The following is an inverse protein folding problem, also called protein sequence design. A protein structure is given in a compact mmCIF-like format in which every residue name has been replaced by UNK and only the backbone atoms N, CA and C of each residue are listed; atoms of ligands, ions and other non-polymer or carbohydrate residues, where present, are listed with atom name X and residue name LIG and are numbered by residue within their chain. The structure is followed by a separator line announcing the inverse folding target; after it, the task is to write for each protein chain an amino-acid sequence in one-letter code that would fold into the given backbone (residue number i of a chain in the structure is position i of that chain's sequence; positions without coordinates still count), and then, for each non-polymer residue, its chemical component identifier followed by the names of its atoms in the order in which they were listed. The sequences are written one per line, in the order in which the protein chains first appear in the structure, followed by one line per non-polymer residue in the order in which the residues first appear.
data_IF_679047652251
#
_entry.id   IF_679047652251
#
_cell.length_a   1.000
_cell.length_b   1.000
_cell.length_c   1.000
_cell.angle_alpha   90.00
_cell.angle_beta   90.00
_cell.angle_gamma   90.00
#
_symmetry.space_group_name_H-M   'P 1'
#
loop_
_entity.id
_entity.type
_entity.pdbx_description
1 polymer ?
#
# COMPACT_ATOMS: atom_id res chain seq x y z
N UNK A 1 9.65 -8.21 -0.04
CA UNK A 1 9.63 -9.01 1.21
C UNK A 1 10.95 -10.01 0.85
N UNK A 2 11.22 -10.56 0.13
CA UNK A 2 12.76 -11.32 -0.26
C UNK A 2 13.83 -10.72 -0.72
N UNK A 3 13.79 -9.42 -0.32
CA UNK A 3 14.92 -8.50 -0.26
C UNK A 3 15.34 -8.14 1.03
N UNK A 4 14.40 -7.60 1.82
CA UNK A 4 14.50 -7.21 2.97
C UNK A 4 14.13 -8.12 4.34
N UNK A 5 13.00 -8.67 4.23
CA UNK A 5 12.76 -10.02 4.99
C UNK A 5 14.01 -10.79 5.53
N UNK A 6 15.01 -9.99 6.21
CA UNK A 6 16.02 -10.33 6.90
C UNK A 6 16.26 -10.02 7.96
N UNK A 7 17.19 -11.11 9.23
CA UNK A 7 17.77 -10.70 10.38
C UNK A 7 18.81 -11.18 10.99
N UNK A 8 19.74 -10.85 10.12
CA UNK A 8 21.24 -10.87 10.38
C UNK A 8 21.79 -9.40 9.31
N UNK A 9 22.42 -8.64 10.12
CA UNK A 9 23.15 -7.58 9.75
C UNK A 9 24.14 -7.91 8.73
N UNK A 10 25.47 -7.11 8.44
CA UNK A 10 26.50 -7.18 7.64
C UNK A 10 27.78 -7.36 8.09
N UNK A 11 27.47 -7.04 9.49
CA UNK A 11 28.17 -7.46 10.52
C UNK A 11 28.07 -9.00 11.15
N UNK A 12 27.18 -9.52 10.50
CA UNK A 12 27.20 -10.95 11.09
C UNK A 12 26.10 -11.23 12.57
N UNK A 13 25.83 -10.26 12.94
CA UNK A 13 25.20 -9.93 14.01
C UNK A 13 23.17 -9.99 13.99
N UNK A 14 22.78 -10.57 14.70
CA UNK A 14 21.45 -10.24 15.00
C UNK A 14 20.80 -9.23 14.88
N UNK A 15 19.59 -8.97 13.66
CA UNK A 15 19.19 -7.35 14.64
C UNK A 15 17.88 -7.85 15.31
N UNK A 16 17.93 -6.42 16.60
CA UNK A 16 16.81 -6.43 17.81
C UNK A 16 15.97 -5.42 17.43
N UNK A 17 15.52 -4.92 15.85
CA UNK A 17 14.45 -4.24 15.25
C UNK A 17 13.66 -4.82 13.88
N UNK A 18 12.96 -4.25 13.63
CA UNK A 18 12.07 -4.73 12.74
C UNK A 18 13.30 -4.40 11.38
N UNK A 19 12.76 -5.63 10.18
CA UNK A 19 13.19 -5.25 8.61
C UNK A 19 11.98 -5.21 8.12
N UNK A 20 12.23 -5.96 6.48
CA UNK A 20 11.33 -5.33 5.66
C UNK A 20 9.78 -6.15 6.47
N UNK A 21 8.75 -5.47 5.87
CA UNK A 21 7.35 -5.50 5.97
C UNK A 21 6.61 -6.72 5.13
N UNK A 22 5.55 -7.34 5.93
CA UNK A 22 4.45 -7.88 4.68
C UNK A 22 3.84 -6.97 3.76
N UNK A 23 4.40 -7.51 2.26
CA UNK A 23 3.32 -6.63 1.13
C UNK A 23 2.30 -7.42 0.63
N UNK A 24 1.37 -6.66 0.58
CA UNK A 24 -0.17 -7.07 0.09
C UNK A 24 -0.72 -5.93 -0.56
N UNK A 25 -1.90 -6.23 -1.87
CA UNK A 25 -2.91 -5.48 -2.29
C UNK A 25 -3.53 -5.84 -3.32
N UNK A 26 -4.96 -5.51 -3.46
CA UNK A 26 -5.44 -5.65 -4.64
C UNK A 26 -5.61 -3.99 -5.57
N UNK A 27 -5.65 -3.87 -6.94
CA UNK A 27 -6.05 -2.87 -7.83
C UNK A 27 -7.60 -2.48 -7.07
N UNK A 28 -7.76 -1.24 -6.72
CA UNK A 28 -9.11 -0.27 -6.89
C UNK A 28 -9.97 -0.49 -8.14
N UNK A 29 -11.25 -0.77 -7.84
CA UNK A 29 -12.27 -0.54 -6.92
C UNK A 29 -12.34 -1.72 -6.19
N UNK A 30 -11.53 -3.06 -6.51
CA UNK A 30 -11.82 -4.18 -6.28
C UNK A 30 -12.03 -4.57 -4.37
N UNK A 31 -10.37 -4.29 -4.50
CA UNK A 31 -9.78 -3.75 -2.61
C UNK A 31 -11.09 -3.48 -1.58
N UNK A 32 -11.76 -2.54 -2.21
CA UNK A 32 -12.42 -1.51 -1.48
C UNK A 32 -13.95 -2.63 -1.17
N UNK A 33 -14.29 -3.58 -1.75
CA UNK A 33 -15.24 -4.48 -1.60
C UNK A 33 -14.48 -6.03 -0.65
N UNK A 34 -13.60 -5.77 -0.29
CA UNK A 34 -12.61 -7.19 -0.27
C UNK A 34 -12.22 -6.35 1.59
N UNK A 35 -11.12 -6.15 1.55
CA UNK A 35 -10.38 -5.63 2.63
C UNK A 35 -10.50 -4.67 3.29
N UNK A 36 -11.32 -3.26 2.79
CA UNK A 36 -11.06 -2.21 3.68
C UNK A 36 -11.81 -2.03 4.47
N UNK A 37 -12.68 -2.96 5.27
CA UNK A 37 -13.32 -3.09 6.09
C UNK A 37 -12.98 -2.86 7.06
N UNK A 38 -11.61 -3.65 7.18
CA UNK A 38 -10.42 -3.76 8.20
C UNK A 38 -9.41 -3.02 8.09
N UNK A 39 -9.27 -2.21 6.92
CA UNK A 39 -8.32 -1.08 6.51
C UNK A 39 -8.86 0.27 7.41
N UNK A 40 -10.30 0.43 7.38
CA UNK A 40 -11.36 1.34 8.13
C UNK A 40 -11.41 1.25 9.71
N UNK A 41 -11.59 0.11 9.93
CA UNK A 41 -12.67 0.25 11.71
C UNK A 41 -11.71 -1.18 11.93
N UNK A 42 -10.66 -2.13 11.35
CA UNK A 42 -10.15 -2.83 12.38
C UNK A 42 -8.84 -2.62 13.18
N UNK A 43 -8.17 -3.12 14.06
CA UNK A 43 -7.76 -2.72 15.57
C UNK A 43 -5.77 -2.98 14.89
N UNK A 44 -5.40 -2.95 13.17
CA UNK A 44 -4.19 -2.98 12.81
C UNK A 44 -4.38 -1.44 11.69
N UNK A 45 -3.06 -0.91 12.52
CA UNK A 45 -2.40 0.40 11.39
C UNK A 45 -1.80 -0.18 10.73
N UNK A 46 -1.99 -0.07 9.04
CA UNK A 46 -1.89 -0.51 7.45
C UNK A 46 -1.79 0.56 6.86
N UNK A 47 -0.23 1.11 6.75
CA UNK A 47 0.18 2.29 6.12
C UNK A 47 -0.07 2.00 4.78
N UNK A 48 -0.76 2.48 3.41
CA UNK A 48 -1.22 1.81 2.22
C UNK A 48 -0.70 3.53 1.39
N UNK A 49 -0.26 2.94 0.13
CA UNK A 49 0.49 3.43 -1.24
C UNK A 49 -0.92 3.48 -1.68
N UNK A 50 -1.54 4.64 -2.15
CA UNK A 50 -2.70 4.60 -3.32
C UNK A 50 -2.27 5.52 -4.68
N UNK A 51 -2.47 4.58 -5.90
CA UNK A 51 -1.43 4.87 -6.86
C UNK A 51 -2.61 4.98 -8.53
N UNK A 52 -2.19 5.85 -9.20
CA UNK A 52 -3.37 6.45 -10.00
C UNK A 52 -3.22 7.12 -10.61
N UNK A 53 -3.17 6.96 -12.50
CA UNK A 53 -2.94 7.50 -13.34
C UNK A 53 -4.32 8.66 -13.90
N UNK A 54 -3.65 10.21 -13.73
CA UNK A 54 -4.53 10.61 -14.08
C UNK A 54 -5.51 10.70 -15.69
N UNK A 55 -4.90 10.41 -16.73
CA UNK A 55 -5.16 9.72 -17.99
C UNK A 55 -5.29 8.10 -18.02
N UNK A 56 -7.09 7.78 -18.12
CA UNK A 56 -7.06 6.43 -18.62
C UNK A 56 -6.77 6.37 -20.06
N UNK A 57 -5.97 4.94 -20.53
CA UNK A 57 -5.57 4.43 -21.43
C UNK A 57 -7.12 3.52 -22.45
N UNK A 58 -8.22 4.09 -21.33
CA UNK A 58 -9.37 3.19 -22.19
C UNK A 58 -10.63 4.59 -21.89
N UNK A 59 -10.65 5.74 -22.01
CA UNK A 59 -11.64 6.79 -22.13
C UNK A 59 -13.31 6.78 -22.33
N UNK A 60 -13.60 5.45 -21.92
CA UNK A 60 -15.02 4.96 -22.48
C UNK A 60 -15.79 5.99 -22.05
N UNK A 61 -16.91 6.11 -22.42
CA UNK A 61 -18.24 6.68 -22.11
C UNK A 61 -17.83 8.28 -21.70
N UNK A 62 -16.93 8.91 -22.08
CA UNK A 62 -16.29 10.00 -22.25
C UNK A 62 -15.67 10.74 -21.11
N UNK A 63 -15.09 9.05 -20.81
CA UNK A 63 -14.42 9.57 -18.94
C UNK A 63 -15.30 9.17 -18.09
N UNK A 64 -16.62 8.79 -18.28
CA UNK A 64 -16.93 8.64 -17.07
C UNK A 64 -16.74 7.79 -16.07
N UNK A 65 -15.85 6.46 -16.33
CA UNK A 65 -15.78 5.12 -15.60
C UNK A 65 -14.28 5.61 -15.11
N UNK A 66 -13.53 6.56 -15.75
CA UNK A 66 -11.99 7.11 -15.09
C UNK A 66 -12.29 8.02 -14.17
N UNK A 67 -13.59 8.80 -13.76
CA UNK A 67 -14.06 9.86 -13.40
C UNK A 67 -14.23 9.55 -11.75
N UNK A 68 -15.11 8.35 -12.13
CA UNK A 68 -15.48 7.74 -10.98
C UNK A 68 -14.04 7.01 -10.15
N UNK A 69 -13.38 6.34 -11.05
CA UNK A 69 -12.38 5.48 -10.14
C UNK A 69 -11.80 6.64 -9.28
N UNK A 70 -11.28 7.74 -10.20
CA UNK A 70 -10.65 9.21 -9.37
C UNK A 70 -11.12 9.52 -8.39
N UNK A 71 -12.39 9.61 -8.25
CA UNK A 71 -13.42 9.82 -7.17
C UNK A 71 -13.57 9.34 -6.07
N UNK A 72 -13.31 7.85 -6.17
CA UNK A 72 -12.98 6.72 -5.49
C UNK A 72 -11.75 6.83 -4.50
N UNK A 73 -10.78 7.08 -5.77
CA UNK A 73 -9.37 7.31 -5.17
C UNK A 73 -9.33 8.42 -4.08
N UNK A 74 -9.68 9.23 -4.14
CA UNK A 74 -9.58 10.93 -3.57
C UNK A 74 -10.60 10.29 -2.47
N UNK A 75 -11.62 9.88 -2.33
CA UNK A 75 -11.90 9.69 -1.16
C UNK A 75 -12.20 8.66 0.06
N UNK A 76 -11.20 7.73 -0.55
CA UNK A 76 -10.86 6.97 0.18
C UNK A 76 -9.47 7.42 0.95
N UNK A 77 -8.56 8.14 0.71
CA UNK A 77 -7.33 8.47 1.40
C UNK A 77 -8.17 9.62 2.60
N UNK A 78 -9.23 10.43 1.89
CA UNK A 78 -9.76 11.37 3.05
C UNK A 78 -10.59 10.84 3.85
N UNK A 79 -11.15 9.74 3.80
CA UNK A 79 -11.87 8.93 4.75
C UNK A 79 -11.50 8.09 5.90
N UNK A 80 -9.61 7.89 5.02
CA UNK A 80 -9.15 7.17 6.44
C UNK A 80 -8.17 8.19 7.05
N UNK A 81 -7.95 9.33 6.35
CA UNK A 81 -7.16 10.75 7.17
C UNK A 81 -8.65 11.17 8.48
N UNK A 82 -9.62 11.50 7.95
CA UNK A 82 -10.67 11.71 9.05
C UNK A 82 -11.38 11.24 9.83
N UNK A 83 -11.96 10.14 9.45
CA UNK A 83 -12.70 9.59 9.69
C UNK A 83 -13.99 9.76 9.90
N UNK A 84 -15.02 9.47 10.64
CA UNK A 84 -16.32 9.77 10.77
C UNK A 84 -16.64 10.33 12.62
N UNK A 85 -16.97 11.25 13.19
CA UNK A 85 -17.31 11.59 14.34
C UNK A 85 -18.72 10.78 14.87
N UNK A 86 -18.53 10.39 16.22
CA UNK A 86 -19.73 10.11 17.23
C UNK A 86 -20.84 11.37 16.35
N UNK A 87 -20.72 12.43 16.66
CA UNK A 87 -21.93 13.73 16.13
C UNK A 87 -22.15 13.90 14.42
N UNK A 88 -21.56 13.40 13.52
CA UNK A 88 -21.65 13.28 12.07
C UNK A 88 -22.48 11.84 12.32
N UNK A 89 -22.29 10.73 12.46
CA UNK A 89 -22.64 10.09 12.54
C UNK A 89 -24.29 9.39 13.39
N UNK A 90 -23.98 10.47 14.68
CA UNK A 90 -25.72 10.60 14.70
C UNK A 90 -26.71 11.43 14.38
N UNK A 91 -25.79 12.41 13.59
CA UNK A 91 -26.88 12.76 12.56
C UNK A 91 -27.28 12.05 11.20
N UNK A 92 -26.41 11.47 10.32
CA UNK A 92 -26.84 10.49 9.79
C UNK A 92 -27.63 9.58 10.24
N UNK A 93 -27.86 8.65 10.89
CA UNK A 93 -28.73 8.24 11.74
C UNK A 93 -30.10 8.98 12.20
N UNK A 94 -30.34 9.71 12.59
CA UNK A 94 -31.48 10.40 13.11
C UNK A 94 -32.09 10.83 12.04
N UNK A 95 -31.68 11.64 10.51
CA UNK A 95 -31.74 11.80 9.43
C UNK A 95 -32.73 10.38 8.46
N UNK A 96 -32.17 9.33 8.87
CA UNK A 96 -32.08 8.14 8.15
C UNK A 96 -33.78 7.40 9.18
N UNK A 97 -34.42 8.18 9.90
CA UNK A 97 -35.24 7.61 11.05
C UNK A 97 -35.64 6.75 11.19
N UNK A 98 -34.26 5.83 12.29
CA UNK A 98 -34.16 4.90 12.98
C UNK A 98 -34.80 4.98 14.40
N UNK A 99 -35.38 3.89 15.11
CA UNK A 99 -35.75 3.55 16.51
C UNK A 99 -34.95 4.32 17.16
N UNK A 100 -35.60 4.58 18.39
CA UNK A 100 -33.95 5.07 19.43
C UNK A 100 -33.18 3.78 19.95
N UNK A 101 -33.82 2.77 19.86
CA UNK A 101 -33.56 1.09 20.68
C UNK A 101 -31.88 0.49 19.25
N UNK A 102 -32.85 0.87 18.11
CA UNK A 102 -31.74 0.51 17.27
C UNK A 102 -30.87 1.78 16.91
N UNK A 103 -31.04 3.07 17.19
CA UNK A 103 -29.73 4.05 16.78
C UNK A 103 -28.56 3.73 17.92
N UNK A 104 -28.68 3.52 19.10
CA UNK A 104 -27.98 3.59 20.16
C UNK A 104 -27.21 2.53 20.15
N UNK A 105 -28.05 1.09 19.91
CA UNK A 105 -27.14 -0.07 19.06
C UNK A 105 -25.84 0.54 17.94
N UNK A 106 -26.53 1.11 17.07
CA UNK A 106 -26.16 1.11 15.56
C UNK A 106 -24.91 2.36 15.36
N UNK A 107 -24.97 3.49 16.28
CA UNK A 107 -23.90 4.58 16.08
C UNK A 107 -22.96 4.23 16.39
N UNK A 108 -22.11 3.34 17.49
CA UNK A 108 -20.74 3.08 17.44
C UNK A 108 -20.28 2.26 16.22
N UNK A 109 -20.85 1.45 15.82
CA UNK A 109 -20.51 0.72 14.43
C UNK A 109 -20.27 1.89 13.22
N UNK A 110 -21.28 2.99 13.27
CA UNK A 110 -20.48 4.08 12.28
C UNK A 110 -20.18 4.98 11.88
N UNK A 111 -19.24 4.75 13.33
CA UNK A 111 -17.99 6.00 13.70
C UNK A 111 -17.00 5.17 13.10
N UNK A 112 -16.42 6.32 12.54
CA UNK A 112 -14.39 5.77 11.57
C UNK A 112 -13.26 7.12 12.60
N UNK A 113 -12.69 5.99 13.37
CA UNK A 113 -11.68 6.79 14.21
C UNK A 113 -10.64 7.60 13.22
N UNK A 114 -10.46 7.23 12.07
CA UNK A 114 -9.82 8.41 10.82
C UNK A 114 -8.41 7.94 11.34
N UNK A 115 -7.66 9.29 10.99
CA UNK A 115 -6.33 8.75 11.15
C UNK A 115 -5.02 7.84 11.10
N UNK A 116 -5.28 7.48 9.72
CA UNK A 116 -4.58 6.34 9.18
C UNK A 116 -3.74 6.67 8.06
N UNK A 117 -3.04 6.45 8.02
CA UNK A 117 -1.55 6.77 6.95
C UNK A 117 -2.23 6.38 6.09
N UNK A 118 -1.63 6.93 4.77
CA UNK A 118 -1.60 6.99 3.57
C UNK A 118 -0.64 7.97 2.42
N UNK A 119 0.16 7.88 1.60
CA UNK A 119 0.66 8.21 0.43
C UNK A 119 0.10 7.77 -0.70
N UNK A 120 -0.68 9.41 -1.63
CA UNK A 120 -1.63 9.32 -2.79
C UNK A 120 -0.16 9.68 -4.06
N UNK A 121 0.05 8.45 -5.03
CA UNK A 121 0.80 8.72 -5.77
C UNK A 121 0.70 8.81 -7.48
N UNK A 122 0.03 10.04 -7.63
CA UNK A 122 -0.59 10.66 -8.65
C UNK A 122 0.18 10.64 -9.93
N UNK A 123 0.31 10.16 -11.17
CA UNK A 123 1.21 10.54 -12.32
C UNK A 123 0.07 10.63 -13.59
N UNK A 124 0.71 11.03 -14.64
CA UNK A 124 -0.39 11.59 -16.10
C UNK A 124 -0.71 10.08 -16.44
N UNK A 125 -0.02 9.48 -17.44
CA UNK A 125 -0.44 8.09 -17.74
C UNK A 125 0.13 7.19 -17.21
N UNK A 126 0.13 5.99 -17.32
CA UNK A 126 0.87 5.24 -17.17
C UNK A 126 1.20 4.83 -18.76
N UNK A 127 2.28 5.07 -19.47
CA UNK A 127 3.61 4.80 -20.04
C UNK A 127 4.09 3.97 -19.51
N UNK A 128 4.88 3.39 -20.84
CA UNK A 128 5.87 2.23 -20.29
C UNK A 128 7.55 3.09 -19.21
N UNK A 129 7.25 4.52 -19.67
CA UNK A 129 8.22 5.54 -19.20
C UNK A 129 7.95 5.21 -17.89
N UNK A 130 6.57 6.09 -17.59
CA UNK A 130 6.00 6.04 -16.16
C UNK A 130 6.09 4.89 -15.29
N UNK A 131 5.77 3.54 -15.88
CA UNK A 131 6.07 2.35 -15.23
C UNK A 131 7.13 1.90 -14.75
N UNK A 132 8.28 1.96 -15.79
CA UNK A 132 9.78 1.93 -15.70
C UNK A 132 10.28 3.16 -14.17
N UNK A 133 9.21 3.81 -14.15
CA UNK A 133 9.98 5.04 -13.11
C UNK A 133 9.19 4.56 -11.34
N UNK A 134 8.05 4.39 -11.85
CA UNK A 134 7.83 3.61 -10.54
C UNK A 134 8.16 2.25 -10.05
N UNK A 135 8.60 1.51 -11.06
CA UNK A 135 9.10 0.29 -10.08
C UNK A 135 10.66 0.70 -10.06
N UNK A 136 11.19 1.63 -10.30
CA UNK A 136 13.00 1.86 -10.06
C UNK A 136 12.35 2.71 -8.39
N UNK A 137 11.73 3.48 -8.73
CA UNK A 137 11.06 4.25 -7.47
C UNK A 137 10.56 3.39 -6.12
N UNK A 138 10.37 2.23 -6.19
CA UNK A 138 10.18 1.41 -5.28
C UNK A 138 11.57 0.39 -4.70
N UNK A 139 11.92 0.10 -5.76
CA UNK A 139 13.77 -0.41 -5.79
C UNK A 139 14.70 0.30 -5.17
N UNK A 140 14.48 1.98 -4.89
CA UNK A 140 15.48 2.52 -4.33
C UNK A 140 14.50 2.60 -3.21
N UNK A 141 13.59 2.74 -2.93
CA UNK A 141 13.10 2.79 -1.23
C UNK A 141 13.62 1.45 -0.81
N UNK A 142 13.18 0.37 -1.19
CA UNK A 142 13.58 -1.05 -0.75
C UNK A 142 15.16 -1.29 -0.57
N UNK A 143 15.79 -0.67 -1.47
CA UNK A 143 17.65 -0.43 -1.09
C UNK A 143 17.79 0.63 0.13
N UNK A 144 17.49 1.64 0.19
CA UNK A 144 17.39 2.94 1.06
C UNK A 144 16.86 2.35 2.40
N UNK A 145 15.97 1.17 2.65
CA UNK A 145 15.60 0.69 3.60
C UNK A 145 16.36 -0.50 4.46
N UNK A 146 16.97 -1.23 3.10
CA UNK A 146 18.01 -1.84 3.20
C UNK A 146 19.19 -1.67 4.06
N UNK A 147 20.20 -0.26 3.65
CA UNK A 147 21.12 0.25 3.81
C UNK A 147 20.93 0.96 5.21
N UNK A 148 19.28 1.39 5.91
CA UNK A 148 19.39 1.78 7.02
C UNK A 148 19.34 0.77 8.19
N UNK A 149 18.67 -0.50 7.64
CA UNK A 149 18.64 -1.79 8.64
C UNK A 149 20.00 -2.66 8.59
N UNK A 150 21.39 -2.03 8.11
CA UNK A 150 22.37 -2.49 7.41
C UNK A 150 22.03 -4.03 7.49
N UNK A 151 21.35 -4.63 6.07
CA UNK A 151 21.17 -5.69 6.02
C UNK A 151 21.45 -6.03 4.95
N UNK A 152 21.61 -7.13 3.54
CA UNK A 152 21.84 -7.28 2.29
C UNK A 152 20.32 -7.84 1.61
N UNK A 153 20.00 -6.32 0.99
CA UNK A 153 19.03 -6.98 0.10
C UNK A 153 18.68 -7.61 -1.10
N UNK A 154 20.18 -8.01 -1.32
CA UNK A 154 20.31 -8.48 -2.89
C UNK A 154 20.33 -10.10 -2.75
N UNK A 155 21.10 -10.70 -1.12
CA UNK A 155 20.85 -12.04 -1.16
C UNK A 155 19.59 -13.07 -1.16
N UNK A 156 19.31 -14.31 -0.86
CA UNK A 156 18.19 -15.14 -0.80
C UNK A 156 18.41 -16.27 0.10
N UNK A 157 19.31 -16.52 0.88
CA UNK A 157 20.04 -17.59 1.69
C UNK A 157 18.46 -18.35 2.16
N UNK A 158 17.88 -17.93 2.71
CA UNK A 158 16.25 -18.37 2.96
C UNK A 158 15.34 -18.96 2.02
N UNK A 159 15.46 -19.33 0.47
CA UNK A 159 15.01 -20.42 0.07
C UNK A 159 15.87 -21.74 -0.03
N UNK A 160 17.01 -21.89 0.50
CA UNK A 160 17.87 -23.07 0.77
C UNK A 160 17.35 -24.58 1.14
N UNK A 161 16.59 -24.21 2.54
CA UNK A 161 16.79 -24.90 3.28
C UNK A 161 15.18 -25.94 2.40
N UNK A 162 14.53 -25.21 2.04
CA UNK A 162 13.08 -25.84 1.89
C UNK A 162 13.35 -26.66 0.30
N UNK A 163 14.50 -26.14 -0.21
CA UNK A 163 15.00 -26.65 -1.80
C UNK A 163 15.98 -27.75 -1.48
N UNK A 164 16.69 -27.97 -0.44
CA UNK A 164 17.26 -28.84 0.46
C UNK A 164 16.46 -30.26 0.96
N UNK A 165 15.14 -30.10 1.62
CA UNK A 165 14.12 -30.91 2.04
C UNK A 165 13.28 -31.71 0.74
N UNK A 166 13.57 -30.59 0.35
CA UNK A 166 11.97 -31.24 -1.25
C UNK A 166 12.98 -32.09 -1.47
N UNK A 167 14.48 -32.18 -2.45
CA UNK A 167 15.16 -33.24 -2.57
C UNK A 167 15.18 -34.31 -1.74
N UNK A 168 14.99 -34.34 -0.55
CA UNK A 168 14.81 -35.37 0.37
C UNK A 168 13.77 -36.14 0.42
N UNK A 169 12.66 -35.66 0.21
CA UNK A 169 11.26 -36.26 -0.06
C UNK A 169 11.30 -36.42 -0.66
N UNK A 170 11.07 -36.49 -2.38
CA UNK A 170 11.01 -36.73 -3.26
C UNK A 170 10.87 -37.97 -3.86
N UNK A 171 12.12 -38.64 -3.33
CA UNK A 171 12.13 -40.22 -3.33
C UNK A 171 11.59 -41.05 -2.37
N UNK A 172 10.81 -40.26 -1.22
CA UNK A 172 9.99 -40.82 -0.33
C UNK A 172 8.79 -40.94 -0.82
N UNK A 173 8.07 -40.46 -1.62
CA UNK A 173 6.75 -40.10 -2.37
C UNK A 173 6.85 -41.23 -3.17
N UNK A 174 7.82 -41.46 -4.26
CA UNK A 174 7.82 -42.55 -4.70
C UNK A 174 7.87 -43.97 -4.67
N UNK A 175 7.82 -44.47 -3.44
CA UNK A 175 7.66 -45.72 -2.38
C UNK A 175 9.13 -46.19 -2.49
N UNK A 176 10.20 -45.90 -2.85
CA UNK A 176 10.98 -46.44 -3.33
C UNK A 176 12.47 -46.59 -2.76
N UNK A 177 12.13 -45.85 -0.90
CA UNK A 177 13.32 -45.92 0.08
C UNK A 177 12.99 -46.84 1.11
N UNK A 178 13.77 -47.86 1.70
CA UNK A 178 13.93 -48.57 3.02
C UNK A 178 13.36 -47.55 4.21
N UNK A 179 12.65 -47.76 5.20
CA UNK A 179 12.26 -46.78 6.62
C UNK A 179 13.11 -46.91 6.92
N UNK A 180 13.26 -45.56 6.82
CA UNK A 180 14.39 -44.77 8.09
C UNK A 180 14.07 -44.93 9.40
N UNK A 181 14.21 -45.20 10.56
CA UNK A 181 13.26 -44.79 11.83
C UNK A 181 14.20 -43.75 12.22
N UNK A 182 13.01 -42.63 12.54
CA UNK A 182 13.34 -41.14 13.19
C UNK A 182 13.09 -39.87 12.25
N UNK A 183 12.12 -39.91 11.56
CA UNK A 183 11.70 -38.33 11.64
C UNK A 183 10.69 -38.50 10.27
N UNK A 184 9.55 -37.35 10.69
CA UNK A 184 8.17 -36.89 10.30
C UNK A 184 7.81 -38.12 8.97
N UNK A 185 7.29 -38.46 8.47
CA UNK A 185 6.95 -39.39 7.37
C UNK A 185 6.53 -38.37 6.93
N UNK A 186 6.43 -37.98 5.06
CA UNK A 186 5.71 -37.45 4.59
C UNK A 186 4.56 -38.10 4.16
N UNK A 187 4.51 -39.12 4.32
CA UNK A 187 3.17 -40.04 3.81
C UNK A 187 2.03 -40.07 4.79
N UNK A 188 2.54 -39.43 6.19
CA UNK A 188 0.83 -39.00 6.76
C UNK A 188 0.28 -37.88 6.74
N UNK A 189 1.25 -37.05 5.83
CA UNK A 189 0.35 -35.59 5.16
C UNK A 189 -0.03 -35.54 3.81
N UNK A 190 0.33 -36.65 2.83
CA UNK A 190 -0.79 -36.80 1.93
C UNK A 190 -2.10 -38.02 2.05
N UNK A 191 -2.21 -38.66 3.15
CA UNK A 191 -3.21 -39.14 3.48
C UNK A 191 -4.62 -38.08 3.51
N UNK A 192 -4.91 -38.06 2.65
CA UNK A 192 -6.25 -36.72 2.52
C UNK A 192 -6.31 -35.39 1.87
N UNK A 193 -4.73 -35.76 0.56
CA UNK A 193 -4.85 -34.80 -0.33
C UNK A 193 -6.03 -34.79 -1.66
N UNK A 194 -6.41 -35.84 -1.67
CA UNK A 194 -7.18 -36.67 -2.54
C UNK A 194 -8.66 -35.68 -2.98
N UNK A 195 -8.59 -34.88 -1.86
CA UNK A 195 -10.15 -34.37 -1.85
C UNK A 195 -10.51 -32.85 -1.87
N UNK A 196 -9.68 -32.20 -2.80
CA UNK A 196 -9.54 -31.03 -3.29
C UNK A 196 -10.03 -31.06 -4.64
N UNK A 197 -11.65 -30.69 -4.82
CA UNK A 197 -12.38 -30.67 -5.77
C UNK A 197 -11.83 -30.86 -7.47
N UNK A 198 -12.04 -31.63 -8.39
CA UNK A 198 -11.73 -31.60 -9.72
C UNK A 198 -12.25 -30.59 -10.29
N UNK A 199 -12.00 -29.02 -10.74
CA UNK A 199 -12.45 -28.02 -11.61
C UNK A 199 -12.08 -28.64 -12.81
N UNK A 200 -12.30 -29.52 -13.55
CA UNK A 200 -11.69 -29.89 -14.90
C UNK A 200 -13.45 -29.27 -15.39
N UNK A 201 -13.13 -28.05 -16.03
CA UNK A 201 -13.27 -27.58 -16.85
C UNK A 201 -12.95 -25.52 -17.30
N UNK A 202 -11.76 -26.10 -17.50
CA UNK A 202 -11.11 -24.73 -18.29
C UNK A 202 -11.71 -24.60 -19.79
N UNK A 203 -12.60 -23.74 -20.32
CA UNK A 203 -12.83 -23.09 -21.08
C UNK A 203 -11.99 -22.13 -22.07
N UNK A 204 -11.08 -22.15 -22.84
CA UNK A 204 -9.97 -21.42 -23.64
C UNK A 204 -10.52 -19.98 -23.52
N UNK A 205 -9.60 -19.23 -23.56
CA UNK A 205 -9.61 -17.78 -24.12
C UNK A 205 -9.86 -17.50 -25.51
N UNK A 206 -11.00 -16.88 -25.70
CA UNK A 206 -11.03 -16.21 -26.78
C UNK A 206 -9.71 -15.11 -27.47
N UNK A 207 -8.79 -15.51 -28.30
CA UNK A 207 -7.67 -14.32 -29.30
C UNK A 207 -8.21 -13.19 -29.01
N UNK A 208 -7.54 -12.28 -29.26
CA UNK A 208 -7.30 -10.64 -29.44
C UNK A 208 -7.21 -10.84 -31.07
N UNK A 209 -8.41 -9.89 -31.79
CA UNK A 209 -8.13 -9.22 -32.73
C UNK A 209 -7.64 -7.83 -32.69
N UNK A 210 -6.53 -7.87 -33.33
CA UNK A 210 -6.02 -6.67 -33.73
C UNK A 210 -6.04 -5.72 -34.83
N UNK A 211 -6.90 -4.78 -34.32
CA UNK A 211 -7.18 -3.65 -34.82
C UNK A 211 -7.01 -2.43 -34.17
N UNK A 212 -5.42 -1.91 -34.54
CA UNK A 212 -4.96 -0.94 -34.21
C UNK A 212 -5.77 0.97 -34.87
N UNK A 213 -6.75 1.05 -34.75
CA UNK A 213 -7.63 2.16 -35.14
C UNK A 213 -6.90 3.50 -34.48
N UNK A 214 -6.47 3.99 -35.48
CA UNK A 214 -5.82 5.52 -35.03
C UNK A 214 -6.66 6.63 -35.18
N UNK A 215 -7.14 7.02 -33.67
CA UNK A 215 -7.97 7.65 -34.03
C UNK A 215 -7.78 8.98 -33.05
N UNK A 216 -7.28 9.88 -33.86
CA UNK A 216 -6.36 11.07 -32.73
C UNK A 216 -7.89 11.61 -32.85
N UNK A 217 -8.21 12.37 -31.74
CA UNK A 217 -9.55 12.90 -31.10
C UNK A 217 -8.73 13.58 -29.65
N UNK A 218 -8.87 15.28 -30.15
CA UNK A 218 -8.87 16.61 -29.74
C UNK A 218 -10.00 16.36 -28.72
N UNK A 219 -9.17 15.72 -27.51
CA UNK A 219 -10.11 16.05 -26.38
C UNK A 219 -8.88 17.18 -25.58
N UNK A 220 -9.83 18.87 -25.16
CA UNK A 220 -9.03 19.57 -24.86
C UNK A 220 -8.44 19.03 -23.48
N UNK A 221 -7.08 19.32 -23.32
CA UNK A 221 -6.67 18.60 -21.64
C UNK A 221 -7.15 20.13 -21.11
N UNK A 222 -7.81 18.90 -20.21
CA UNK A 222 -8.27 19.60 -18.87
C UNK A 222 -7.32 19.56 -17.57
N UNK A 223 -6.52 20.89 -17.43
CA UNK A 223 -5.24 20.82 -16.83
C UNK A 223 -6.08 20.32 -15.01
N UNK A 224 -5.83 18.87 -15.32
CA UNK A 224 -6.16 17.97 -14.02
C UNK A 224 -4.87 18.54 -12.97
N UNK A 225 -3.91 18.44 -13.41
CA UNK A 225 -2.61 18.56 -12.43
C UNK A 225 -3.01 20.23 -11.69
N UNK A 226 -2.79 21.35 -12.28
CA UNK A 226 -3.23 22.35 -11.90
C UNK A 226 -4.50 21.80 -10.84
N UNK A 227 -5.66 20.92 -11.23
CA UNK A 227 -6.71 20.94 -10.19
C UNK A 227 -6.38 20.28 -9.07
N UNK A 228 -5.77 19.27 -9.48
CA UNK A 228 -5.27 18.30 -8.07
C UNK A 228 -4.01 19.59 -7.26
N UNK A 229 -3.89 20.27 -7.89
CA UNK A 229 -2.72 20.96 -7.22
C UNK A 229 -3.44 21.96 -6.16
N UNK A 230 -4.64 22.55 -7.17
CA UNK A 230 -5.52 23.53 -6.47
C UNK A 230 -6.33 23.03 -5.21
N UNK A 231 -6.17 21.42 -4.91
CA UNK A 231 -7.40 21.35 -3.75
C UNK A 231 -6.26 21.27 -2.45
N UNK A 232 -4.51 21.30 -2.62
CA UNK A 232 -3.67 21.40 -2.02
C UNK A 232 -3.65 22.80 -0.98
N UNK A 233 -4.66 23.61 -1.49
CA UNK A 233 -4.46 24.60 -0.79
C UNK A 233 -5.61 25.58 0.40
N UNK A 234 -6.41 24.46 -0.21
CA UNK A 234 -7.86 24.95 0.88
C UNK A 234 -8.37 24.68 2.12
N UNK A 235 -7.46 24.14 2.70
CA UNK A 235 -7.43 22.96 4.15
C UNK A 235 -6.53 23.62 4.80
N UNK A 236 -5.46 24.52 4.93
CA UNK A 236 -4.67 24.77 5.89
C UNK A 236 -5.37 25.57 7.11
N UNK A 237 -5.86 25.63 7.60
CA UNK A 237 -6.53 25.86 9.27
C UNK A 237 -6.78 24.92 9.96
N UNK A 238 -5.25 24.96 11.03
CA UNK A 238 -5.43 23.87 11.71
C UNK A 238 -6.60 24.32 12.82
N UNK A 239 -7.66 23.22 12.99
CA UNK A 239 -8.83 23.19 13.51
C UNK A 239 -8.15 22.87 15.24
N UNK A 240 -8.58 23.89 16.17
CA UNK A 240 -8.29 23.66 17.61
C UNK A 240 -8.75 22.42 17.92
N UNK A 241 -8.02 22.34 18.84
CA UNK A 241 -8.31 20.60 19.61
C UNK A 241 -9.28 20.76 20.57
N UNK A 242 -10.20 19.85 20.65
CA UNK A 242 -11.16 19.92 21.88
C UNK A 242 -10.34 19.56 22.81
N UNK A 243 -10.91 19.77 24.38
CA UNK A 243 -9.97 19.87 25.53
C UNK A 243 -10.50 18.55 26.32
N UNK A 244 -9.66 17.79 26.61
CA UNK A 244 -9.45 16.55 27.70
C UNK A 244 -10.30 16.71 29.01
N UNK A 245 -10.90 15.52 29.50
CA UNK A 245 -11.64 16.03 30.53
C UNK A 245 -10.46 15.31 31.65
N UNK A 246 -10.40 15.99 32.81
CA UNK A 246 -9.69 15.60 33.98
C UNK A 246 -9.57 14.06 34.78
N UNK A 247 -8.44 13.86 34.96
CA UNK A 247 -8.32 12.76 35.97
C UNK A 247 -8.27 11.39 35.33
N UNK A 248 -7.23 9.77 35.60
CA UNK A 248 -6.64 9.76 36.98
C UNK A 248 -5.44 9.06 36.05
N UNK A 249 -4.17 9.08 37.35
CA UNK A 249 -2.92 8.26 36.40
C UNK A 249 -2.62 6.94 35.83
N UNK A 250 -2.64 6.92 34.92
CA UNK A 250 -2.15 5.58 34.25
C UNK A 250 -0.99 6.80 33.26
N UNK A 251 0.30 5.90 33.19
CA UNK A 251 1.10 6.15 32.07
C UNK A 251 0.70 6.03 30.24
N UNK A 252 0.53 7.47 30.04
CA UNK A 252 -0.08 7.27 28.81
C UNK A 252 0.85 6.74 27.46
N UNK A 253 -0.42 6.09 26.46
CA UNK A 253 0.94 5.56 25.34
C UNK A 253 1.72 6.51 25.10
N UNK A 254 2.50 6.89 23.83
CA UNK A 254 3.43 7.76 23.56
C UNK A 254 2.05 7.83 22.62
N UNK A 255 2.39 9.38 22.58
CA UNK A 255 1.22 10.09 21.65
C UNK A 255 1.02 9.68 20.60
N UNK A 256 -0.22 8.76 19.66
CA UNK A 256 -0.43 8.54 18.50
C UNK A 256 -0.03 9.74 17.55
N UNK A 257 1.32 8.93 16.35
CA UNK A 257 0.92 10.26 15.51
C UNK A 257 -0.03 10.45 14.71
N UNK A 258 0.19 12.18 14.83
CA UNK A 258 -0.90 12.57 13.83
C UNK A 258 -0.54 12.90 12.61
N UNK A 259 -0.99 12.24 11.84
CA UNK A 259 -0.67 12.51 10.52
C UNK A 259 -0.99 13.75 9.76
N UNK A 260 0.04 14.75 8.83
CA UNK A 260 -0.23 15.78 8.24
C UNK A 260 -0.99 15.51 7.42
N UNK A 261 -2.01 16.45 7.06
CA UNK A 261 -2.72 16.61 5.94
C UNK A 261 -2.51 16.41 4.38
N UNK A 262 -2.21 15.36 3.80
CA UNK A 262 -2.27 15.11 2.26
C UNK A 262 -0.90 15.21 1.73
N UNK A 263 0.19 13.99 1.49
CA UNK A 263 1.30 13.68 0.69
C UNK A 263 0.66 13.60 -0.54
N UNK A 264 0.37 14.43 -1.83
CA UNK A 264 0.18 13.93 -2.98
C UNK A 264 1.11 14.19 -3.73
N UNK A 265 1.79 13.18 -3.89
CA UNK A 265 3.14 13.24 -5.09
C UNK A 265 2.92 12.88 -6.26
N UNK A 266 2.82 14.01 -7.22
CA UNK A 266 2.33 13.95 -8.72
C UNK A 266 3.98 13.86 -9.69
N UNK A 267 4.13 13.08 -9.98
CA UNK A 267 5.22 12.59 -10.62
C UNK A 267 4.79 12.78 -12.20
N UNK A 268 5.79 14.06 -12.67
CA UNK A 268 5.72 14.25 -14.10
C UNK A 268 7.07 13.97 -14.85
N UNK A 269 6.58 13.29 -16.30
CA UNK A 269 7.80 12.59 -17.41
C UNK A 269 9.22 13.72 -16.97
N UNK A 270 8.93 14.60 -16.99
CA UNK A 270 9.59 15.95 -17.31
C UNK A 270 10.77 15.54 -16.38
N UNK A 271 10.20 15.45 -14.86
CA UNK A 271 10.96 15.80 -13.43
C UNK A 271 12.11 14.12 -13.65
N UNK A 272 12.38 13.38 -14.97
CA UNK A 272 12.84 12.24 -15.00
C UNK A 272 13.59 11.94 -16.07
N UNK A 273 13.43 13.44 -17.44
CA UNK A 273 13.85 12.97 -18.34
C UNK A 273 15.35 13.44 -18.51
N UNK A 274 16.00 14.02 -17.57
CA UNK A 274 17.23 14.07 -17.38
C UNK A 274 18.04 13.23 -16.91
N UNK A 275 19.50 13.10 -16.92
CA UNK A 275 20.07 12.01 -16.25
C UNK A 275 20.59 12.14 -14.84
N UNK A 276 19.89 11.54 -14.04
CA UNK A 276 20.20 12.10 -13.01
C UNK A 276 21.67 11.91 -11.90
N UNK A 277 22.59 13.32 -12.32
CA UNK A 277 23.59 13.36 -11.78
C UNK A 277 23.40 13.76 -10.16
N UNK A 278 24.58 13.27 -9.85
CA UNK A 278 24.88 13.06 -8.21
C UNK A 278 24.47 14.73 -7.46
N UNK A 279 24.99 15.52 -7.90
CA UNK A 279 24.01 17.06 -7.99
C UNK A 279 22.77 17.12 -7.79
N UNK A 280 22.46 17.01 -8.93
CA UNK A 280 20.57 16.92 -8.90
C UNK A 280 20.07 16.38 -7.60
N UNK A 281 20.22 14.79 -7.62
CA UNK A 281 19.82 14.22 -6.44
C UNK A 281 20.44 15.09 -5.02
N UNK A 282 21.34 15.73 -4.85
CA UNK A 282 21.53 16.40 -3.88
C UNK A 282 21.17 17.19 -3.73
N UNK A 283 20.57 18.08 -5.00
CA UNK A 283 19.44 19.26 -4.84
C UNK A 283 18.51 18.37 -4.21
N UNK A 284 17.75 17.66 -4.33
CA UNK A 284 16.58 16.86 -4.25
C UNK A 284 16.41 16.80 -2.27
N UNK A 285 17.71 16.21 -1.94
CA UNK A 285 17.72 16.15 -0.60
C UNK A 285 17.83 17.67 0.16
N UNK A 286 18.34 18.27 -0.33
CA UNK A 286 18.62 19.62 0.70
C UNK A 286 17.14 20.56 0.24
N UNK A 287 16.51 20.47 -0.66
CA UNK A 287 15.14 20.45 -0.93
C UNK A 287 13.80 20.10 -0.04
N UNK A 288 14.12 18.59 0.53
CA UNK A 288 13.57 18.13 1.39
C UNK A 288 14.12 18.03 2.88
N UNK A 289 14.93 18.62 3.18
CA UNK A 289 15.62 18.77 4.52
C UNK A 289 14.86 20.36 4.82
N UNK A 290 14.94 21.43 3.94
CA UNK A 290 14.33 22.49 3.79
C UNK A 290 13.21 22.73 4.13
N UNK A 291 12.36 21.76 3.75
CA UNK A 291 11.16 21.54 3.55
C UNK A 291 10.09 20.52 4.70
N UNK A 292 10.92 20.09 5.46
CA UNK A 292 10.65 18.77 6.48
C UNK A 292 11.37 18.87 7.53
N UNK A 293 12.66 19.99 7.25
CA UNK A 293 13.03 20.50 8.92
C UNK A 293 13.68 19.31 9.51
N UNK A 294 14.00 18.15 8.51
CA UNK A 294 14.90 16.93 8.90
C UNK A 294 16.19 16.85 8.70
N UNK A 295 17.17 16.85 9.99
CA UNK A 295 18.52 16.58 9.61
C UNK A 295 19.20 15.20 8.89
N UNK A 296 19.11 15.66 7.23
CA UNK A 296 19.38 14.07 7.05
C UNK A 296 20.91 13.82 7.10
N UNK A 297 21.96 15.09 7.57
CA UNK A 297 23.41 14.24 7.81
C UNK A 297 23.52 13.41 9.12
N UNK A 298 22.79 13.80 10.27
CA UNK A 298 22.67 13.09 11.66
C UNK A 298 21.82 11.65 11.09
N UNK A 299 20.73 11.42 10.11
CA UNK A 299 20.23 10.26 9.79
C UNK A 299 21.09 9.50 9.14
N UNK A 300 22.29 9.96 8.20
CA UNK A 300 23.22 9.19 7.13
C UNK A 300 24.19 8.89 8.43
N UNK A 301 24.82 9.50 8.89
CA UNK A 301 25.95 9.13 10.35
C UNK A 301 26.03 8.29 11.02
N UNK A 302 25.05 7.44 10.89
CA UNK A 302 25.16 5.77 12.05
C UNK A 302 25.62 4.48 11.41
#
# INVERSE_FOLDING_TARGET
MESNGKYITKSGARVNYQTGPIVWGEPGTNGQHAFYQLIHQGTKMIPCDFLIPVQSQHPIRNGLHHKILLANFLAQTEALMRGKSTEEARKELQAAGRSPEDFEKLLPHKVFEGNRPTNSIVFTKLTPFILGALIAMYEHKIFIQGVIWDINSFDQWGVELGKQLAKKIEPELDGSSPKQENGLTAEDWCEGADDWGSDSEEASPPQPVADFGNDSSNAKDRDWTSQLQDLRLQDTVPGVAPPAPPGEGQALPPAVPQFLPYYICVVDEDDYTDFVSLDHAQSLLREYQQREGVDMEQLLSH
#
